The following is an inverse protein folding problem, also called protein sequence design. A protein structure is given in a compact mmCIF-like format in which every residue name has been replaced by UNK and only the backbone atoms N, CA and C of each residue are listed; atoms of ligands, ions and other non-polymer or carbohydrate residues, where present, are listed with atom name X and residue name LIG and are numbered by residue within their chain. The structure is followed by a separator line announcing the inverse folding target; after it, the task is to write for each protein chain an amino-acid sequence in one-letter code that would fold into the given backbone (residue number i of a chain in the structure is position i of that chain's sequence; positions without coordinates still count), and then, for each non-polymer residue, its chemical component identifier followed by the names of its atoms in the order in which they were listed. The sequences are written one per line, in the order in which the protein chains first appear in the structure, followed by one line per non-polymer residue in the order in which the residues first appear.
data_IF_736438768244
#
_entry.id   IF_736438768244
#
_cell.length_a   1.000
_cell.length_b   1.000
_cell.length_c   1.000
_cell.angle_alpha   90.00
_cell.angle_beta   90.00
_cell.angle_gamma   90.00
#
_symmetry.space_group_name_H-M   'P 1'
#
loop_
_entity.id
_entity.type
_entity.pdbx_description
1 polymer ?
#
# COMPACT_ATOMS: atom_id res chain seq x y z
N UNK A 1 2.76 -15.44 -12.56
CA UNK A 1 2.58 -14.12 -11.75
C UNK A 1 2.70 -13.10 -12.10
N UNK A 2 2.38 -11.84 -11.88
CA UNK A 2 2.31 -10.77 -11.72
C UNK A 2 3.64 -9.94 -11.14
N UNK A 3 4.18 -9.52 -11.30
CA UNK A 3 5.42 -8.94 -11.03
C UNK A 3 4.95 -7.21 -10.56
N UNK A 4 5.66 -6.85 -9.57
CA UNK A 4 5.21 -5.41 -9.41
C UNK A 4 5.91 -3.75 -10.67
N UNK A 5 6.47 -4.43 -11.78
CA UNK A 5 6.84 -3.52 -12.54
C UNK A 5 5.57 -4.05 -13.49
N UNK A 6 5.22 -4.88 -13.90
CA UNK A 6 3.77 -5.09 -14.37
C UNK A 6 2.85 -4.47 -13.89
N UNK A 7 2.63 -4.33 -12.74
CA UNK A 7 1.32 -4.26 -11.73
C UNK A 7 1.61 -2.20 -11.95
N UNK A 8 2.55 -1.83 -11.69
CA UNK A 8 2.46 -0.54 -11.93
C UNK A 8 2.25 -0.01 -13.28
N UNK A 9 2.83 -0.52 -14.28
CA UNK A 9 2.70 0.17 -15.71
C UNK A 9 1.41 -0.31 -16.29
N UNK A 10 0.78 -1.28 -15.81
CA UNK A 10 -0.73 -2.11 -16.01
C UNK A 10 -1.78 -0.61 -15.34
N UNK A 11 -1.48 -0.45 -13.77
CA UNK A 11 -2.13 0.00 -12.72
C UNK A 11 -2.44 2.05 -13.31
N UNK A 12 -0.95 2.27 -14.19
CA UNK A 12 -1.04 3.71 -14.72
C UNK A 12 -1.51 4.02 -15.91
N UNK A 13 -2.61 3.17 -15.96
CA UNK A 13 -3.13 2.97 -17.75
C UNK A 13 -4.71 4.12 -17.15
N UNK A 14 -5.34 3.51 -15.63
CA UNK A 14 -6.08 3.86 -15.61
C UNK A 14 -6.10 5.78 -14.59
N UNK A 15 -5.02 5.90 -14.52
CA UNK A 15 -4.72 7.25 -14.09
C UNK A 15 -5.38 8.28 -14.61
N UNK A 16 -6.75 9.12 -14.11
CA UNK A 16 -6.75 10.41 -14.38
C UNK A 16 -5.73 11.06 -15.11
N UNK A 17 -5.35 11.15 -16.31
CA UNK A 17 -4.46 11.94 -17.17
C UNK A 17 -4.54 13.56 -17.53
N UNK A 18 -6.07 13.68 -17.12
CA UNK A 18 -6.54 15.43 -17.12
C UNK A 18 -5.46 16.29 -16.27
N UNK A 19 -5.45 15.44 -14.99
CA UNK A 19 -4.85 15.78 -13.80
C UNK A 19 -3.64 16.80 -14.14
N UNK A 20 -3.08 17.30 -12.82
CA UNK A 20 -1.95 18.07 -12.86
C UNK A 20 -1.41 16.87 -11.76
N UNK A 21 0.09 16.70 -12.05
CA UNK A 21 0.66 15.89 -11.32
C UNK A 21 0.91 15.67 -9.74
N UNK A 22 0.56 16.98 -8.83
CA UNK A 22 0.63 16.88 -7.74
C UNK A 22 -1.00 16.37 -7.34
N UNK A 23 -2.00 16.60 -8.48
CA UNK A 23 -3.20 16.62 -8.03
C UNK A 23 -3.35 15.04 -7.87
N UNK A 24 -2.60 13.90 -8.78
CA UNK A 24 -3.07 12.66 -8.69
C UNK A 24 -2.02 12.14 -7.45
N UNK A 25 -0.78 12.91 -6.94
CA UNK A 25 -0.55 12.61 -5.62
C UNK A 25 -1.15 12.89 -4.62
N UNK A 26 -1.73 13.98 -4.66
CA UNK A 26 -2.95 13.91 -3.87
C UNK A 26 -3.79 12.92 -4.10
N UNK A 27 -4.29 12.61 -4.89
CA UNK A 27 -5.92 11.84 -5.06
C UNK A 27 -5.60 10.49 -5.02
N UNK A 28 -4.01 10.24 -4.97
CA UNK A 28 -3.31 8.61 -4.53
C UNK A 28 -3.61 8.85 -3.11
N UNK A 29 -2.94 9.59 -1.90
CA UNK A 29 -3.13 10.01 -0.55
C UNK A 29 -4.61 9.66 0.09
N UNK A 30 -5.41 10.70 -0.81
CA UNK A 30 -6.78 10.65 -0.16
C UNK A 30 -7.82 9.10 -0.63
N UNK A 31 -7.24 8.52 -1.91
CA UNK A 31 -7.93 7.25 -2.24
C UNK A 31 -7.39 5.90 -1.02
N UNK A 32 -5.95 5.80 -0.36
CA UNK A 32 -5.42 5.57 0.33
C UNK A 32 -6.29 5.57 1.48
N UNK A 33 -6.53 6.54 1.70
CA UNK A 33 -7.65 6.71 3.32
C UNK A 33 -8.75 6.26 3.12
N UNK A 34 -9.16 6.30 1.53
CA UNK A 34 -10.80 6.04 1.63
C UNK A 34 -11.02 4.92 1.42
N UNK A 35 -9.81 3.68 0.81
CA UNK A 35 -10.09 2.28 0.76
C UNK A 35 -10.14 1.27 2.46
N UNK A 36 -8.72 2.02 3.22
CA UNK A 36 -8.77 1.73 4.52
C UNK A 36 -10.06 2.20 5.40
N UNK A 37 -10.75 2.88 5.23
CA UNK A 37 -11.89 3.29 5.22
C UNK A 37 -13.07 2.25 4.83
N UNK A 38 -13.34 1.83 3.97
CA UNK A 38 -14.17 0.70 3.47
C UNK A 38 -14.00 -0.89 3.76
N UNK A 39 -12.44 -0.75 4.39
CA UNK A 39 -12.09 -1.97 4.64
C UNK A 39 -12.96 -1.96 6.08
N UNK A 40 -12.33 -0.99 6.99
CA UNK A 40 -12.98 -0.48 8.31
C UNK A 40 -14.36 -1.04 8.57
N UNK A 41 -15.27 -0.69 7.34
CA UNK A 41 -16.87 -0.43 7.06
C UNK A 41 -16.94 -1.72 7.12
N UNK A 42 -16.13 -3.54 6.64
CA UNK A 42 -16.52 -4.29 6.29
C UNK A 42 -16.56 -5.05 7.51
N UNK A 43 -15.84 -4.66 8.28
CA UNK A 43 -15.29 -5.14 9.70
C UNK A 43 -16.72 -4.74 11.16
N UNK A 44 -17.32 -3.54 10.63
CA UNK A 44 -18.17 -2.49 11.32
C UNK A 44 -18.85 -3.43 11.19
N UNK A 45 -19.30 -4.10 9.89
CA UNK A 45 -21.14 -4.68 9.63
C UNK A 45 -20.44 -5.73 10.06
N UNK A 46 -19.52 -6.46 10.57
CA UNK A 46 -19.37 -7.79 11.17
C UNK A 46 -20.09 -7.88 12.34
N UNK A 47 -19.46 -6.74 13.25
CA UNK A 47 -19.81 -6.37 14.27
C UNK A 47 -21.47 -6.29 14.82
N UNK A 48 -22.41 -5.61 13.18
CA UNK A 48 -23.64 -5.51 13.60
C UNK A 48 -24.34 -6.81 13.08
N UNK A 49 -23.21 -8.22 13.24
CA UNK A 49 -24.37 -9.64 12.48
C UNK A 49 -24.21 -9.89 11.43
N UNK A 50 -24.03 -8.91 10.39
CA UNK A 50 -23.09 -9.52 8.85
C UNK A 50 -22.16 -10.48 8.86
N UNK A 51 -21.93 -11.28 8.16
CA UNK A 51 -21.17 -12.03 7.83
C UNK A 51 -19.71 -11.20 6.69
N UNK A 52 -18.35 -11.97 7.59
CA UNK A 52 -17.47 -11.11 6.88
C UNK A 52 -17.44 -11.31 5.48
N UNK A 53 -17.37 -10.15 4.84
CA UNK A 53 -17.36 -10.40 2.86
C UNK A 53 -15.73 -10.34 3.09
N UNK A 54 -15.46 -11.41 2.49
CA UNK A 54 -13.88 -11.92 2.26
C UNK A 54 -13.61 -11.29 1.14
N UNK A 55 -14.40 -11.83 0.34
CA UNK A 55 -14.28 -11.29 -1.25
C UNK A 55 -14.35 -9.64 -1.65
N UNK A 56 -15.33 -8.91 -1.19
CA UNK A 56 -15.47 -7.12 -0.97
C UNK A 56 -14.06 -6.79 -0.47
N UNK A 57 -13.17 -7.62 0.97
CA UNK A 57 -12.11 -7.30 1.45
C UNK A 57 -10.83 -7.44 0.51
N UNK A 58 -10.78 -8.29 -0.31
CA UNK A 58 -9.97 -9.07 -1.46
C UNK A 58 -9.85 -7.35 -2.41
N UNK A 59 -11.12 -7.20 -2.99
CA UNK A 59 -11.29 -6.06 -4.09
C UNK A 59 -10.31 -4.80 -3.60
N UNK A 60 -11.08 -4.23 -1.92
CA UNK A 60 -11.23 -3.27 -0.96
C UNK A 60 -9.11 -3.28 -1.14
N UNK A 61 -8.35 -4.11 -0.77
CA UNK A 61 -7.34 -4.68 -0.64
C UNK A 61 -6.55 -4.38 -1.99
N UNK A 62 -7.47 -4.74 -2.97
CA UNK A 62 -6.68 -4.29 -4.49
C UNK A 62 -6.68 -3.00 -5.01
N UNK A 63 -7.75 -2.27 -4.35
CA UNK A 63 -7.42 -1.26 -4.78
C UNK A 63 -6.91 0.00 -4.17
N UNK A 64 -6.25 -0.81 -3.07
CA UNK A 64 -5.36 0.22 -1.61
C UNK A 64 -4.51 0.27 -2.83
N UNK A 65 -3.78 -1.01 -2.92
CA UNK A 65 -2.65 -1.07 -4.20
C UNK A 65 -2.74 -0.03 -5.11
N UNK A 66 -3.92 0.04 -5.52
CA UNK A 66 -3.68 0.75 -6.78
C UNK A 66 -3.57 2.05 -6.58
N UNK A 67 -3.88 2.85 -5.56
CA UNK A 67 -3.70 3.73 -4.95
C UNK A 67 -2.06 3.79 -4.65
N UNK A 68 -1.26 2.93 -4.27
CA UNK A 68 -0.06 3.00 -3.52
C UNK A 68 1.12 3.04 -5.01
N UNK A 69 0.28 2.83 -6.31
CA UNK A 69 0.97 2.52 -7.58
C UNK A 69 0.58 3.63 -8.36
N UNK A 70 -0.55 4.01 -8.26
CA UNK A 70 -0.57 5.32 -8.49
C UNK A 70 0.68 6.48 -7.59
N UNK A 71 0.35 6.52 -6.48
CA UNK A 71 1.15 7.65 -5.96
C UNK A 71 2.57 7.24 -6.43
N UNK A 72 3.06 6.29 -6.66
CA UNK A 72 4.85 6.08 -7.08
C UNK A 72 5.00 6.48 -8.36
N UNK A 73 3.85 6.44 -9.19
CA UNK A 73 3.87 6.83 -10.69
C UNK A 73 4.23 8.43 -10.30
N UNK A 74 2.96 8.99 -9.73
CA UNK A 74 3.17 10.66 -9.59
C UNK A 74 4.21 11.18 -8.85
N UNK A 75 5.14 10.23 -8.30
CA UNK A 75 6.57 10.97 -7.76
C UNK A 75 8.14 10.39 -8.45
N UNK A 76 7.08 9.70 -9.37
CA UNK A 76 8.20 9.27 -10.73
C UNK A 76 9.33 7.80 -9.47
N UNK A 77 8.90 7.23 -8.95
CA UNK A 77 9.20 6.22 -8.01
C UNK A 77 9.17 5.09 -8.70
N UNK A 78 9.61 3.75 -8.56
CA UNK A 78 9.61 2.55 -8.84
C UNK A 78 8.81 1.68 -7.68
N UNK A 79 7.84 1.03 -8.00
CA UNK A 79 7.28 0.37 -7.12
C UNK A 79 7.99 -0.67 -6.30
N UNK A 80 8.81 -1.46 -7.46
CA UNK A 80 9.40 -2.61 -6.98
C UNK A 80 10.65 -1.82 -6.44
N UNK A 81 11.35 -0.91 -6.06
CA UNK A 81 12.02 -0.38 -5.81
C UNK A 81 12.10 -0.02 -4.38
N UNK A 82 10.78 0.41 -4.31
CA UNK A 82 10.31 1.00 -2.81
C UNK A 82 9.98 -0.25 -1.62
N UNK A 83 9.64 -2.03 -2.87
CA UNK A 83 9.55 -2.79 -2.53
C UNK A 83 10.55 -3.42 -1.59
N UNK A 84 11.82 -3.53 -2.31
CA UNK A 84 12.89 -4.11 -2.12
C UNK A 84 13.65 -2.98 -1.16
N UNK A 85 13.53 -2.14 -1.17
CA UNK A 85 13.82 -0.61 0.13
C UNK A 85 13.44 -1.62 1.36
N UNK A 86 12.29 -1.43 1.34
CA UNK A 86 11.04 -2.25 2.70
C UNK A 86 11.95 -3.53 3.11
N UNK A 87 11.98 -4.38 2.28
CA UNK A 87 12.80 -5.92 2.94
C UNK A 87 13.56 -5.36 3.19
N UNK A 88 14.49 -4.79 2.37
CA UNK A 88 15.97 -4.25 3.02
C UNK A 88 16.51 -4.11 3.95
N UNK A 89 15.63 -2.60 4.51
CA UNK A 89 15.16 -2.45 6.10
C UNK A 89 14.86 -3.37 7.09
N UNK A 90 13.75 -4.17 6.85
CA UNK A 90 13.21 -5.28 7.38
C UNK A 90 14.72 -6.13 8.11
N UNK A 91 15.07 -6.80 6.86
CA UNK A 91 15.96 -7.82 7.32
C UNK A 91 17.25 -7.54 7.76
N UNK A 92 17.18 -6.02 7.80
CA UNK A 92 18.58 -5.14 8.45
C UNK A 92 18.00 -5.10 9.88
N UNK A 93 17.01 -5.00 10.32
CA UNK A 93 16.44 -4.27 11.49
C UNK A 93 16.11 -6.10 12.15
N UNK A 94 15.63 -7.32 11.31
CA UNK A 94 15.50 -8.28 11.80
C UNK A 94 16.04 -9.39 11.51
N UNK A 95 17.98 -9.76 11.52
CA UNK A 95 18.42 -10.72 10.68
C UNK A 95 17.12 -12.12 10.84
N UNK A 96 17.12 -12.52 11.57
CA UNK A 96 16.84 -13.72 12.38
C UNK A 96 15.44 -13.80 12.31
N UNK A 97 14.46 -12.75 12.15
CA UNK A 97 13.11 -12.32 12.24
C UNK A 97 12.79 -11.59 13.00
N UNK A 98 11.14 -11.51 13.85
CA UNK A 98 11.11 -10.26 14.36
C UNK A 98 11.48 -10.61 15.94
N UNK A 99 12.10 -10.02 16.70
CA UNK A 99 12.23 -9.57 17.96
C UNK A 99 12.05 -8.62 18.43
N UNK A 100 11.19 -8.52 19.45
CA UNK A 100 10.44 -7.11 20.27
C UNK A 100 11.70 -6.13 20.57
N UNK A 101 13.00 -7.05 20.91
CA UNK A 101 14.10 -6.34 21.78
C UNK A 101 14.62 -5.21 20.23
N UNK A 102 15.14 -5.84 19.15
CA UNK A 102 15.39 -4.76 18.01
C UNK A 102 14.00 -3.70 17.75
N UNK A 103 13.11 -4.02 17.87
CA UNK A 103 12.09 -3.04 17.70
C UNK A 103 11.86 -1.89 18.73
N UNK A 104 12.16 -2.19 19.60
CA UNK A 104 12.34 -1.00 21.21
C UNK A 104 13.98 -0.43 20.80
N UNK A 105 14.84 -1.21 20.37
CA UNK A 105 15.99 -0.62 20.29
C UNK A 105 16.85 -0.37 19.03
N UNK A 106 16.44 0.23 18.26
CA UNK A 106 16.46 0.63 17.02
C UNK A 106 17.62 1.32 17.03
N UNK A 107 18.98 1.00 15.83
CA UNK A 107 20.20 1.91 15.78
C UNK A 107 19.93 3.06 14.92
N UNK A 108 20.55 3.86 15.23
CA UNK A 108 20.24 5.28 14.82
C UNK A 108 20.14 5.52 13.11
N UNK A 109 19.56 5.97 12.91
CA UNK A 109 18.73 5.89 11.20
C UNK A 109 18.03 5.32 10.69
N UNK A 110 17.83 4.07 11.44
CA UNK A 110 16.73 3.24 11.14
C UNK A 110 15.08 3.62 11.57
N UNK A 111 14.80 4.23 10.62
CA UNK A 111 13.29 4.83 10.35
C UNK A 111 12.33 3.74 9.36
#
# INVERSE_FOLDING_TARGET
MMEAKDYQELASRTINKNLYNYEIEQHALHGMASEIGELHGIYQKAYQGHEFDEEHAKKELGDLLWFVAEYCTAMNWDLGQVMFNNISKLLARYPEGFEAEKSLNREEGDI
#
